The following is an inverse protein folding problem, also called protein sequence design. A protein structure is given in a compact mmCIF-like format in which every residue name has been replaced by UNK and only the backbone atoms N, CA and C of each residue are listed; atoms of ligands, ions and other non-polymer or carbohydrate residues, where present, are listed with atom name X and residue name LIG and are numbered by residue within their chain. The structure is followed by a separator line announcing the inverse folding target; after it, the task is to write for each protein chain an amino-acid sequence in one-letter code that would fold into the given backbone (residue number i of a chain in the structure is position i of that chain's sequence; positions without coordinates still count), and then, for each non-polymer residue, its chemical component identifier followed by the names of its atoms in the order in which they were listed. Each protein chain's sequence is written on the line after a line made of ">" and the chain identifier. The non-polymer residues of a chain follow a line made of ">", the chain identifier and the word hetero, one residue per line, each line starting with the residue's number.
data_IF_045388199659
#
_entry.id   IF_045388199659
#
_cell.length_a   1.000
_cell.length_b   1.000
_cell.length_c   1.000
_cell.angle_alpha   90.00
_cell.angle_beta   90.00
_cell.angle_gamma   90.00
#
_symmetry.space_group_name_H-M   'P 1'
#
loop_
_entity.id
_entity.type
_entity.pdbx_description
1 polymer ?
#
# COMPACT_ATOMS: atom_id res chain seq x y z
N UNK A 1 15.89 23.17 17.27
CA UNK A 1 15.42 23.66 18.28
C UNK A 1 14.36 22.73 18.46
N UNK A 2 14.29 21.20 19.04
CA UNK A 2 13.83 19.75 19.03
C UNK A 2 12.69 20.19 20.33
N UNK A 3 11.43 20.11 19.67
CA UNK A 3 10.58 20.65 20.68
C UNK A 3 9.53 19.21 20.67
N UNK A 4 10.21 18.36 21.01
CA UNK A 4 9.44 17.12 21.39
C UNK A 4 9.77 15.99 22.26
N UNK A 5 10.99 16.21 23.05
CA UNK A 5 11.07 15.36 23.92
C UNK A 5 10.30 16.15 24.82
N UNK A 6 9.45 15.46 25.57
CA UNK A 6 9.31 14.70 26.58
C UNK A 6 7.24 14.67 26.40
N UNK A 7 6.46 14.07 25.98
CA UNK A 7 5.55 14.38 26.05
C UNK A 7 4.92 12.95 26.89
N UNK A 8 4.33 13.63 28.24
CA UNK A 8 3.97 12.23 29.02
C UNK A 8 3.41 11.22 28.80
N UNK A 9 3.23 9.93 29.20
CA UNK A 9 2.68 8.60 28.71
C UNK A 9 0.95 8.43 28.27
N UNK A 10 0.38 9.38 29.38
CA UNK A 10 -1.02 9.66 29.39
C UNK A 10 -1.16 10.10 27.95
N UNK A 11 -0.65 11.51 27.40
CA UNK A 11 -0.75 12.25 26.25
C UNK A 11 -0.74 11.36 24.82
N UNK A 12 0.08 10.75 25.12
CA UNK A 12 0.59 9.77 23.77
C UNK A 12 -0.79 9.05 24.00
N UNK A 13 -1.21 8.29 24.53
CA UNK A 13 -2.06 7.10 25.37
C UNK A 13 -3.27 7.69 24.70
N UNK A 14 -3.86 8.94 24.85
CA UNK A 14 -5.00 9.81 24.53
C UNK A 14 -4.87 9.88 22.84
N UNK A 15 -3.68 10.25 22.85
CA UNK A 15 -3.15 10.60 21.19
C UNK A 15 -3.81 9.28 20.71
N UNK A 16 -3.41 8.12 20.72
CA UNK A 16 -3.60 6.80 19.88
C UNK A 16 -5.27 6.56 20.05
N UNK A 17 -5.75 7.05 21.08
CA UNK A 17 -7.48 6.16 21.28
C UNK A 17 -8.46 7.48 20.60
N UNK A 18 -7.70 8.61 19.69
CA UNK A 18 -8.26 9.28 19.29
C UNK A 18 -8.37 9.41 17.82
N UNK A 19 -7.12 8.57 17.17
CA UNK A 19 -7.07 8.58 15.86
C UNK A 19 -7.30 7.25 15.19
N UNK A 20 -8.12 7.26 14.44
CA UNK A 20 -8.27 6.03 13.81
C UNK A 20 -7.11 5.64 13.15
N UNK A 21 -6.64 4.81 13.36
CA UNK A 21 -5.43 3.89 12.13
C UNK A 21 -5.74 3.74 10.41
N UNK A 22 -5.02 4.89 9.95
CA UNK A 22 -5.70 4.57 8.86
C UNK A 22 -5.14 3.81 7.59
N UNK A 23 -5.72 2.95 6.64
CA UNK A 23 -5.25 1.79 6.04
C UNK A 23 -5.50 2.16 4.72
N UNK A 24 -4.25 1.77 3.69
CA UNK A 24 -4.21 1.95 2.41
C UNK A 24 -3.86 0.36 2.18
N UNK A 25 -4.59 0.19 1.18
CA UNK A 25 -4.53 -1.37 -0.09
C UNK A 25 -3.72 -0.84 -1.23
N UNK A 26 -2.55 -0.94 -1.70
CA UNK A 26 -2.10 -0.49 -3.02
C UNK A 26 -2.05 -2.10 -4.02
N UNK A 27 -2.89 -1.83 -4.92
CA UNK A 27 -2.75 -2.71 -5.62
C UNK A 27 -1.99 -2.42 -6.97
N UNK A 28 -0.44 -3.35 -7.42
CA UNK A 28 0.40 -3.09 -8.13
C UNK A 28 0.95 -4.29 -8.83
N UNK A 29 1.69 -4.37 -9.72
CA UNK A 29 2.70 -5.06 -10.60
C UNK A 29 4.30 -5.05 -9.79
N UNK A 30 4.15 -4.01 -9.85
CA UNK A 30 5.42 -3.91 -8.97
C UNK A 30 6.11 -3.17 -7.29
N UNK A 31 5.42 -4.42 -6.74
CA UNK A 31 5.65 -4.39 -5.26
C UNK A 31 6.74 -4.17 -4.86
N UNK A 32 7.94 -3.55 -5.52
CA UNK A 32 9.29 -3.37 -5.01
C UNK A 32 9.36 -2.14 -5.47
N UNK A 33 9.06 -1.25 -5.91
CA UNK A 33 9.09 0.02 -5.93
C UNK A 33 8.58 1.19 -4.74
N UNK A 34 7.74 0.02 -3.67
CA UNK A 34 7.76 0.44 -2.19
C UNK A 34 8.11 0.30 -1.04
N UNK A 35 9.05 -0.73 -1.19
CA UNK A 35 10.34 -0.73 -0.40
C UNK A 35 10.72 0.36 0.12
N UNK A 36 11.81 1.04 -0.43
CA UNK A 36 12.51 2.24 -0.06
C UNK A 36 11.79 3.19 0.14
N UNK A 37 10.27 3.66 -0.78
CA UNK A 37 9.14 5.20 -0.01
C UNK A 37 8.88 4.45 1.64
N UNK A 38 8.46 3.51 2.06
CA UNK A 38 7.75 3.35 3.00
C UNK A 38 9.13 2.81 4.20
N UNK A 39 10.20 2.84 3.70
CA UNK A 39 11.36 2.53 4.47
C UNK A 39 11.73 3.99 4.74
N UNK A 40 11.46 4.88 4.60
CA UNK A 40 12.33 6.24 5.21
C UNK A 40 11.23 7.46 5.77
N UNK A 41 11.85 8.20 6.52
CA UNK A 41 11.33 9.22 6.48
C UNK A 41 10.39 9.48 7.69
N UNK A 42 8.76 9.96 7.15
CA UNK A 42 7.25 10.25 7.90
C UNK A 42 6.93 9.07 7.55
N UNK A 43 6.57 8.42 6.84
CA UNK A 43 5.89 6.82 6.38
C UNK A 43 6.15 6.11 7.50
N UNK A 44 7.59 5.82 7.18
CA UNK A 44 8.43 4.92 8.38
C UNK A 44 7.88 5.35 9.83
N UNK A 45 7.81 6.40 10.02
CA UNK A 45 8.14 6.94 11.60
C UNK A 45 5.94 6.47 11.80
N UNK A 46 5.06 6.43 10.77
CA UNK A 46 4.11 6.74 10.75
C UNK A 46 3.53 5.26 10.58
N UNK A 47 4.39 4.14 10.33
CA UNK A 47 4.16 2.60 10.29
C UNK A 47 4.52 2.16 11.45
N UNK A 48 5.79 2.01 12.09
CA UNK A 48 6.56 2.29 13.36
C UNK A 48 5.67 2.55 14.58
N UNK A 49 4.53 3.85 14.40
CA UNK A 49 3.62 4.17 15.62
C UNK A 49 2.41 3.55 15.23
N UNK A 50 1.98 2.92 14.35
CA UNK A 50 0.64 2.42 14.36
C UNK A 50 -0.36 2.83 13.59
N UNK A 51 -0.24 4.48 13.30
CA UNK A 51 -0.96 5.23 12.92
C UNK A 51 -1.48 4.68 11.17
N UNK A 52 -0.44 4.28 10.60
CA UNK A 52 -0.96 3.83 9.52
C UNK A 52 -0.21 2.49 9.07
N UNK A 53 -1.27 1.76 8.29
CA UNK A 53 -0.95 0.15 7.42
C UNK A 53 -1.02 0.42 6.15
N UNK A 54 -0.04 0.20 5.32
CA UNK A 54 0.23 0.40 4.08
C UNK A 54 0.07 -1.15 3.25
N UNK A 55 -0.86 -1.98 3.00
CA UNK A 55 -1.04 -3.22 2.33
C UNK A 55 -0.35 -3.11 0.64
N UNK A 56 0.91 -3.91 0.45
CA UNK A 56 1.09 -3.72 -0.85
C UNK A 56 0.58 -5.13 -1.58
N UNK A 57 -0.24 -4.93 -2.34
CA UNK A 57 -0.88 -6.26 -3.08
C UNK A 57 -0.10 -6.55 -4.52
N UNK A 58 0.66 -7.81 -4.97
CA UNK A 58 1.07 -7.70 -6.29
C UNK A 58 0.09 -8.31 -6.73
N UNK A 59 -1.03 -7.86 -7.95
CA UNK A 59 -1.85 -8.22 -8.61
C UNK A 59 -1.30 -9.61 -9.56
N UNK A 60 -0.06 -10.30 -9.78
CA UNK A 60 0.36 -11.27 -10.06
C UNK A 60 0.21 -12.33 -9.41
N UNK A 61 -0.65 -12.38 -7.88
CA UNK A 61 -0.78 -13.08 -7.04
C UNK A 61 -1.99 -13.36 -7.22
N UNK A 62 -3.07 -12.55 -7.93
CA UNK A 62 -4.29 -12.76 -8.06
C UNK A 62 -4.90 -13.67 -9.45
N UNK A 63 -3.32 -14.09 -10.33
CA UNK A 63 -3.90 -14.36 -11.50
C UNK A 63 -3.98 -16.32 -11.16
N UNK A 64 -4.60 -16.46 -12.59
CA UNK A 64 -5.10 -18.00 -12.51
C UNK A 64 -4.23 -18.98 -13.46
N UNK A 65 -3.71 -18.32 -14.60
CA UNK A 65 -2.91 -18.26 -15.82
C UNK A 65 -0.83 -18.92 -15.08
N UNK A 66 -0.36 -19.57 -16.06
CA UNK A 66 0.79 -20.56 -15.77
C UNK A 66 1.89 -19.01 -15.36
N UNK A 67 1.49 -18.14 -16.51
CA UNK A 67 2.67 -17.01 -16.92
C UNK A 67 2.25 -15.74 -16.02
N UNK A 68 0.92 -15.74 -14.57
CA UNK A 68 0.98 -14.74 -14.08
C UNK A 68 0.63 -13.25 -15.10
N UNK A 69 -0.28 -13.36 -16.39
CA UNK A 69 -0.51 -12.37 -17.01
C UNK A 69 -2.00 -11.39 -16.24
N UNK A 70 -1.40 -10.49 -16.40
CA UNK A 70 -2.09 -9.14 -15.70
C UNK A 70 -3.09 -8.35 -16.57
N UNK A 71 -2.39 -8.07 -17.47
CA UNK A 71 -3.39 -7.43 -19.26
C UNK A 71 -3.89 -7.98 -20.08
N UNK A 72 -4.53 -7.94 -20.63
CA UNK A 72 -5.26 -8.30 -21.92
C UNK A 72 -4.69 -7.64 -23.25
N UNK A 73 -5.28 -7.91 -24.73
CA UNK A 73 -5.88 -6.83 -25.63
C UNK A 73 -6.92 -6.25 -25.31
N UNK A 74 -7.09 -4.95 -25.95
CA UNK A 74 -8.36 -4.26 -26.01
C UNK A 74 -9.21 -4.64 -27.08
N UNK A 75 -10.48 -4.48 -26.26
CA UNK A 75 -11.46 -4.89 -27.50
C UNK A 75 -11.66 -4.06 -28.45
N UNK A 76 -12.08 -4.33 -29.78
CA UNK A 76 -11.45 -3.57 -31.33
C UNK A 76 -9.81 -3.13 -31.36
N UNK A 77 -8.94 -3.52 -31.14
CA UNK A 77 -7.80 -3.62 -31.43
C UNK A 77 -7.24 -2.47 -31.04
N UNK A 78 -5.82 -2.42 -31.17
CA UNK A 78 -5.29 -0.90 -31.13
C UNK A 78 -3.73 -0.84 -30.78
N UNK A 79 -3.18 -0.17 -30.15
CA UNK A 79 -1.57 -0.43 -29.66
C UNK A 79 -1.80 -0.63 -28.41
N UNK A 80 -1.23 -1.66 -27.47
CA UNK A 80 -1.08 -1.41 -25.92
C UNK A 80 -2.10 -2.46 -25.46
N UNK A 81 -1.68 -2.76 -24.29
CA UNK A 81 -2.17 -3.80 -23.14
C UNK A 81 -3.45 -2.69 -22.06
N UNK A 82 -4.42 -3.61 -22.04
CA UNK A 82 -5.92 -3.29 -20.68
C UNK A 82 -5.28 -3.85 -19.79
N UNK A 83 -5.51 -3.42 -18.41
CA UNK A 83 -5.60 -4.55 -17.19
C UNK A 83 -6.44 -5.72 -17.08
N UNK A 84 -6.00 -6.44 -16.94
CA UNK A 84 -7.09 -7.99 -16.78
C UNK A 84 -8.24 -7.58 -15.95
N UNK A 85 -9.36 -7.78 -15.89
CA UNK A 85 -10.41 -7.57 -15.13
C UNK A 85 -10.61 -8.68 -14.20
N UNK A 86 -10.17 -9.88 -14.19
CA UNK A 86 -10.36 -11.03 -13.53
C UNK A 86 -9.14 -10.69 -11.96
N UNK A 87 -7.87 -10.63 -12.12
CA UNK A 87 -7.18 -10.36 -11.29
C UNK A 87 -7.15 -9.35 -10.47
N UNK A 88 -7.78 -8.40 -11.12
CA UNK A 88 -8.80 -6.99 -10.21
C UNK A 88 -9.40 -7.10 -9.36
N UNK A 89 -10.40 -7.70 -9.58
CA UNK A 89 -11.62 -8.42 -9.54
C UNK A 89 -11.15 -9.22 -7.80
N UNK A 90 -10.67 -10.10 -7.79
CA UNK A 90 -10.07 -11.15 -7.02
C UNK A 90 -9.09 -10.34 -5.75
N UNK A 91 -8.76 -9.22 -6.28
CA UNK A 91 -7.71 -8.60 -4.85
C UNK A 91 -8.39 -7.96 -4.01
#
# INVERSE_FOLDING_TARGET
>A
MDVRRDAPANETIVLHIYYEMIKFDVLTIFPGMFSSPLSESLLKKALDKGVLEIRIKNLRDYTEDKHRMTDDYPYGGGAGMVMKPEPVIRA
#
